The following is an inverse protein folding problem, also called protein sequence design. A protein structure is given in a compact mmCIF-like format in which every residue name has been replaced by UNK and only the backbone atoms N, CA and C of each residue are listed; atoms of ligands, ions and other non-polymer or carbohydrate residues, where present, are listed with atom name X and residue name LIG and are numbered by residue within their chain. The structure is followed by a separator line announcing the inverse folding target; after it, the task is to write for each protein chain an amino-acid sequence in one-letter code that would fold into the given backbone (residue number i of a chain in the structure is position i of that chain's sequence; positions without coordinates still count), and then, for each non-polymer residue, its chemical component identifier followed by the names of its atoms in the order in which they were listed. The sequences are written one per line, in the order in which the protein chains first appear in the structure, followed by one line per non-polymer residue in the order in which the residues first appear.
data_IF_611772136515
#
_entry.id   IF_611772136515
#
_cell.length_a   1.000
_cell.length_b   1.000
_cell.length_c   1.000
_cell.angle_alpha   90.00
_cell.angle_beta   90.00
_cell.angle_gamma   90.00
#
_symmetry.space_group_name_H-M   'P 1'
#
loop_
_entity.id
_entity.type
_entity.pdbx_description
1 polymer ?
#
# COMPACT_ATOMS: atom_id res chain seq x y z
N UNK A 1 -14.13 25.93 -28.39
CA UNK A 1 -14.35 26.24 -27.53
C UNK A 1 -15.43 25.34 -27.24
N UNK A 2 -16.64 25.17 -27.72
CA UNK A 2 -18.26 24.44 -27.57
C UNK A 2 -17.83 23.08 -27.70
N UNK A 3 -16.92 22.26 -28.60
CA UNK A 3 -16.29 20.88 -28.54
C UNK A 3 -15.92 20.82 -27.22
N UNK A 4 -15.03 21.79 -26.12
CA UNK A 4 -13.86 21.06 -25.23
C UNK A 4 -14.82 21.11 -24.43
N UNK A 5 -16.24 21.85 -24.03
CA UNK A 5 -17.11 22.02 -22.89
C UNK A 5 -17.88 20.40 -22.55
N UNK A 6 -18.02 19.35 -24.19
CA UNK A 6 -18.71 18.56 -24.00
C UNK A 6 -18.21 16.88 -23.57
N UNK A 7 -16.75 17.47 -23.93
CA UNK A 7 -15.15 15.94 -23.21
C UNK A 7 -15.61 16.47 -21.74
N UNK A 8 -15.55 17.82 -20.91
CA UNK A 8 -15.71 17.57 -19.76
C UNK A 8 -17.12 17.35 -18.98
N UNK A 9 -17.99 17.01 -19.60
CA UNK A 9 -19.75 16.21 -18.96
C UNK A 9 -19.64 14.55 -19.09
N UNK A 10 -18.57 14.19 -19.73
CA UNK A 10 -18.47 12.77 -20.15
C UNK A 10 -17.84 11.77 -18.97
N UNK A 11 -16.56 12.48 -18.56
CA UNK A 11 -15.96 12.34 -17.30
C UNK A 11 -16.41 12.47 -15.86
N UNK A 12 -16.87 13.51 -15.87
CA UNK A 12 -17.72 13.93 -14.79
C UNK A 12 -18.91 12.49 -14.34
N UNK A 13 -19.53 11.70 -15.23
CA UNK A 13 -20.24 11.05 -15.12
C UNK A 13 -19.34 9.65 -14.80
N UNK A 14 -18.26 8.99 -15.32
CA UNK A 14 -17.74 7.80 -14.80
C UNK A 14 -17.08 8.16 -13.37
N UNK A 15 -16.78 9.57 -13.04
CA UNK A 15 -16.30 9.57 -11.65
C UNK A 15 -17.45 10.06 -10.79
N UNK A 16 -18.51 11.17 -11.12
CA UNK A 16 -19.27 11.06 -10.20
C UNK A 16 -20.12 10.00 -9.56
N UNK A 17 -20.02 8.87 -10.14
CA UNK A 17 -20.42 7.44 -9.70
C UNK A 17 -19.93 6.86 -8.43
N UNK A 18 -18.48 7.78 -8.51
CA UNK A 18 -17.94 7.32 -6.94
C UNK A 18 -18.08 8.25 -5.87
N UNK A 19 -18.97 9.56 -5.70
CA UNK A 19 -18.99 10.19 -5.36
C UNK A 19 -18.62 11.48 -4.90
N UNK A 20 -17.42 11.27 -5.68
CA UNK A 20 -16.69 12.51 -5.16
C UNK A 20 -16.63 13.16 -6.39
N UNK A 21 -16.04 14.47 -6.43
CA UNK A 21 -16.02 15.55 -7.69
C UNK A 21 -14.14 15.00 -7.81
N UNK A 22 -14.33 13.87 -9.67
CA UNK A 22 -12.83 13.87 -9.85
C UNK A 22 -12.45 15.00 -10.09
N UNK A 23 -11.12 15.23 -9.76
CA UNK A 23 -10.41 16.79 -10.24
C UNK A 23 -10.43 16.34 -12.01
N UNK A 24 -10.75 17.56 -12.22
CA UNK A 24 -10.90 17.62 -13.73
C UNK A 24 -9.37 17.43 -14.54
N UNK A 25 -9.28 16.87 -15.42
CA UNK A 25 -8.12 16.53 -16.04
C UNK A 25 -7.20 17.95 -16.27
N UNK A 26 -7.55 18.91 -16.92
CA UNK A 26 -7.02 20.37 -16.30
C UNK A 26 -6.48 20.69 -14.89
N UNK A 27 -7.23 20.23 -13.31
CA UNK A 27 -6.92 20.22 -12.38
C UNK A 27 -5.34 19.81 -12.25
N UNK A 28 -5.64 18.26 -12.60
CA UNK A 28 -4.25 17.23 -12.87
C UNK A 28 -3.07 17.70 -13.12
N UNK A 29 -3.23 18.17 -14.55
CA UNK A 29 -2.58 19.10 -15.44
C UNK A 29 -1.45 20.42 -14.84
N UNK A 30 -2.34 21.00 -13.52
CA UNK A 30 -1.54 22.29 -13.44
C UNK A 30 -1.43 22.01 -12.12
N UNK A 31 -2.06 20.45 -11.17
CA UNK A 31 -0.60 20.67 -10.31
C UNK A 31 0.11 19.25 -10.81
N UNK A 32 0.48 18.87 -11.59
CA UNK A 32 1.76 18.08 -12.23
C UNK A 32 2.39 19.50 -12.23
N UNK A 33 2.29 20.49 -13.34
CA UNK A 33 2.92 21.44 -13.79
C UNK A 33 3.56 22.63 -12.44
N UNK A 34 2.92 22.67 -11.77
CA UNK A 34 2.83 23.42 -10.05
C UNK A 34 3.91 22.42 -9.37
N UNK A 35 3.92 21.45 -9.19
CA UNK A 35 4.71 20.65 -8.42
C UNK A 35 6.27 20.31 -9.03
N UNK A 36 6.39 20.17 -10.67
CA UNK A 36 7.37 20.22 -10.79
C UNK A 36 8.13 21.46 -11.06
N UNK A 37 7.84 22.58 -11.36
CA UNK A 37 8.42 23.58 -10.89
C UNK A 37 8.65 23.58 -9.97
N UNK A 38 7.97 23.91 -8.80
CA UNK A 38 8.76 23.63 -7.02
C UNK A 38 9.62 22.93 -6.80
N UNK A 39 9.55 21.86 -7.58
CA UNK A 39 11.01 20.12 -7.44
C UNK A 39 12.02 20.89 -8.27
N UNK A 40 11.46 21.64 -9.32
CA UNK A 40 13.22 22.45 -10.04
C UNK A 40 13.80 23.37 -9.09
N UNK A 41 12.73 24.47 -8.60
CA UNK A 41 13.42 25.47 -7.86
C UNK A 41 13.91 24.54 -6.07
N UNK A 42 13.31 23.58 -5.55
CA UNK A 42 13.67 22.74 -4.22
C UNK A 42 15.23 22.47 -4.62
N UNK A 43 15.33 21.96 -6.17
CA UNK A 43 16.56 21.33 -6.76
C UNK A 43 17.96 22.42 -6.89
N UNK A 44 17.40 23.40 -7.17
CA UNK A 44 18.65 24.85 -7.34
C UNK A 44 18.49 24.91 -5.62
N UNK A 45 17.72 24.91 -4.74
CA UNK A 45 17.89 25.59 -3.70
C UNK A 45 18.28 24.61 -2.85
N UNK A 46 18.78 23.69 -2.72
CA UNK A 46 19.39 22.49 -2.03
C UNK A 46 20.73 22.61 -1.42
N UNK A 47 21.37 23.57 -2.30
CA UNK A 47 23.13 23.65 -1.75
C UNK A 47 22.53 25.00 -0.35
N UNK A 48 21.63 25.47 -0.43
CA UNK A 48 21.61 26.65 -0.16
C UNK A 48 20.79 26.45 1.41
N UNK A 49 19.84 25.97 1.38
CA UNK A 49 19.13 25.02 2.35
C UNK A 49 19.58 24.18 3.12
N UNK A 50 19.04 23.83 4.18
CA UNK A 50 19.28 23.32 5.55
C UNK A 50 18.72 21.38 4.51
N UNK A 51 18.85 20.45 5.03
CA UNK A 51 18.45 19.16 4.41
C UNK A 51 16.98 18.72 5.41
N UNK A 52 16.75 19.77 6.46
CA UNK A 52 15.52 19.50 7.30
C UNK A 52 14.79 19.99 6.66
N UNK A 53 14.89 21.61 6.22
CA UNK A 53 13.90 22.28 5.52
C UNK A 53 13.69 21.82 4.12
N UNK A 54 14.76 21.17 3.11
CA UNK A 54 14.61 20.89 1.72
C UNK A 54 13.78 19.74 2.09
N UNK A 55 14.23 18.48 2.65
CA UNK A 55 12.95 17.41 2.88
C UNK A 55 11.49 17.73 3.50
N UNK A 56 11.45 18.89 4.58
CA UNK A 56 9.85 19.57 4.68
C UNK A 56 9.33 20.30 3.35
N UNK A 57 10.43 20.82 2.72
CA UNK A 57 9.39 21.16 1.58
C UNK A 57 9.39 20.17 0.32
N UNK A 58 9.55 19.05 0.32
CA UNK A 58 10.08 18.00 -1.02
C UNK A 58 8.37 17.26 -0.83
N UNK A 59 8.37 16.96 0.59
CA UNK A 59 7.22 16.45 1.14
C UNK A 59 5.79 17.45 1.33
N UNK A 60 5.93 18.36 1.40
CA UNK A 60 4.96 19.53 0.87
C UNK A 60 4.26 19.72 -0.63
N UNK A 61 5.44 19.96 -0.88
CA UNK A 61 5.28 19.78 -2.54
C UNK A 61 4.29 18.00 -3.13
N UNK A 62 5.08 17.46 -2.60
CA UNK A 62 4.36 16.14 -2.93
C UNK A 62 2.80 15.99 -2.53
N UNK A 63 2.17 16.57 -1.02
CA UNK A 63 0.93 16.76 -0.70
C UNK A 63 0.44 17.42 -1.11
N UNK A 64 0.76 18.91 -1.92
CA UNK A 64 0.02 19.37 -2.54
C UNK A 64 -0.32 18.85 -4.07
N UNK A 65 0.67 18.16 -4.60
CA UNK A 65 0.37 17.11 -6.18
C UNK A 65 -1.01 16.33 -5.60
N UNK A 66 -0.73 15.58 -4.60
CA UNK A 66 -1.41 14.63 -4.37
C UNK A 66 -3.17 15.37 -4.04
N UNK A 67 -2.72 16.22 -3.35
CA UNK A 67 -4.27 16.76 -2.53
C UNK A 67 -4.83 17.55 -4.29
N UNK A 68 -4.24 18.31 -4.93
CA UNK A 68 -4.89 18.86 -6.25
C UNK A 68 -5.19 17.83 -7.33
N UNK A 69 -4.15 16.88 -7.28
CA UNK A 69 -4.22 16.14 -8.92
C UNK A 69 -5.19 14.53 -8.40
N UNK A 70 -5.37 14.43 -6.90
CA UNK A 70 -6.28 12.89 -6.66
C UNK A 70 -7.57 13.61 -5.38
N UNK A 71 -7.83 14.37 -5.09
CA UNK A 71 -8.39 15.18 -4.28
C UNK A 71 -7.53 15.20 -2.67
N UNK A 72 -7.18 14.21 -2.42
CA UNK A 72 -6.59 13.95 -1.31
C UNK A 72 -6.64 15.04 -0.32
N UNK A 73 -6.54 14.49 1.23
CA UNK A 73 -6.73 15.24 1.96
C UNK A 73 -5.46 15.53 2.69
N UNK A 74 -4.71 17.17 2.58
CA UNK A 74 -3.64 17.40 3.12
C UNK A 74 -2.31 16.35 4.00
N UNK A 75 -3.59 16.40 4.67
CA UNK A 75 -2.84 14.54 5.93
C UNK A 75 -3.10 13.41 5.55
N UNK A 76 -3.10 13.37 4.12
CA UNK A 76 -3.27 11.80 4.42
C UNK A 76 -2.03 11.13 4.31
N UNK A 77 -2.33 9.71 4.59
CA UNK A 77 -1.21 8.37 5.24
C UNK A 77 -1.39 7.56 3.70
N UNK A 78 0.03 6.88 3.78
CA UNK A 78 0.51 6.41 2.82
C UNK A 78 -0.96 5.00 2.44
N UNK A 79 -1.74 4.94 3.24
CA UNK A 79 -2.79 3.85 3.44
C UNK A 79 -3.90 4.30 2.30
N UNK A 80 -4.15 5.70 2.73
CA UNK A 80 -5.14 6.83 2.15
C UNK A 80 -4.50 6.76 0.54
N UNK A 81 -3.64 6.85 0.34
CA UNK A 81 -2.52 7.12 -1.05
C UNK A 81 -3.12 5.50 -2.03
N UNK A 82 -2.69 4.40 -0.60
CA UNK A 82 -2.55 3.43 -1.47
C UNK A 82 -4.66 3.39 -1.76
N UNK A 83 -5.35 3.31 -1.16
CA UNK A 83 -6.97 3.17 -1.54
C UNK A 83 -6.87 3.77 -2.86
N UNK A 84 -6.76 5.60 -2.95
CA UNK A 84 -7.10 6.26 -4.00
C UNK A 84 -6.09 5.99 -5.35
N UNK A 85 -4.83 5.64 -5.64
CA UNK A 85 -4.09 4.86 -6.49
C UNK A 85 -4.56 3.27 -6.73
N UNK A 86 -5.30 2.78 -5.87
CA UNK A 86 -6.33 1.50 -6.78
C UNK A 86 -7.50 1.70 -7.42
N UNK A 87 -8.11 2.93 -7.20
CA UNK A 87 -9.04 3.29 -7.90
C UNK A 87 -9.15 3.87 -9.64
N UNK A 88 -7.45 4.01 -9.57
CA UNK A 88 -7.08 4.55 -11.08
C UNK A 88 -6.42 3.18 -11.96
N UNK A 89 -6.44 3.64 -13.20
CA UNK A 89 -6.13 2.90 -14.32
C UNK A 89 -4.79 2.97 -14.43
N UNK A 90 -4.04 2.63 -13.27
CA UNK A 90 -2.22 2.93 -13.52
C UNK A 90 -2.04 1.35 -13.47
N UNK A 91 -0.27 1.08 -13.92
CA UNK A 91 0.33 -0.10 -13.93
C UNK A 91 0.47 -0.48 -12.73
N UNK A 92 0.27 -1.52 -12.40
CA UNK A 92 1.28 -1.83 -11.10
C UNK A 92 2.75 -1.51 -10.82
N UNK A 93 3.77 -1.05 -11.67
CA UNK A 93 4.52 -0.83 -11.28
C UNK A 93 4.72 0.52 -10.71
N UNK A 94 4.01 1.49 -11.39
CA UNK A 94 3.69 3.35 -10.90
C UNK A 94 2.84 3.05 -9.39
N UNK A 95 2.01 2.15 -9.50
CA UNK A 95 1.52 2.08 -8.18
C UNK A 95 2.49 1.78 -7.44
N UNK A 96 3.49 0.18 -7.54
CA UNK A 96 4.64 0.04 -6.57
C UNK A 96 5.48 1.16 -5.94
N UNK A 97 6.02 2.13 -7.35
CA UNK A 97 7.19 3.63 -7.07
C UNK A 97 5.98 4.45 -6.06
N UNK A 98 4.99 5.05 -6.74
CA UNK A 98 4.62 5.91 -5.67
C UNK A 98 4.53 5.61 -4.04
N UNK A 99 3.69 4.59 -4.17
CA UNK A 99 3.53 3.60 -2.67
C UNK A 99 5.13 3.54 -1.50
N UNK A 100 5.93 3.00 -2.83
CA UNK A 100 7.44 3.01 -2.24
C UNK A 100 7.96 4.55 -1.46
N UNK A 101 7.65 5.19 -2.41
CA UNK A 101 7.96 6.59 -2.34
C UNK A 101 7.31 7.58 -1.50
N UNK A 102 5.87 7.08 -1.12
CA UNK A 102 4.93 8.06 0.00
C UNK A 102 5.71 7.14 1.40
N UNK A 103 6.05 6.15 1.70
CA UNK A 103 6.77 5.55 2.98
C UNK A 103 7.68 6.20 3.00
N UNK A 104 8.77 6.30 2.27
CA UNK A 104 10.09 6.48 2.36
C UNK A 104 9.75 8.40 3.08
N UNK A 105 8.86 9.29 2.16
CA UNK A 105 8.00 10.14 2.69
C UNK A 105 7.81 10.44 4.28
N UNK A 106 6.76 9.63 4.41
CA UNK A 106 6.71 9.20 5.90
C UNK A 106 7.60 9.14 6.62
N UNK A 107 8.82 7.98 6.51
CA UNK A 107 9.93 7.24 7.35
C UNK A 107 10.92 9.20 7.56
N UNK A 108 11.19 9.71 6.46
CA UNK A 108 11.24 11.26 6.09
C UNK A 108 10.90 12.47 7.10
N UNK A 109 9.62 12.32 7.17
CA UNK A 109 8.83 13.45 8.06
C UNK A 109 8.52 12.69 9.43
N UNK A 110 8.82 11.18 10.00
CA UNK A 110 8.56 11.17 11.47
C UNK A 110 9.77 10.41 12.30
N UNK A 111 11.02 10.00 11.25
CA UNK A 111 12.31 9.33 11.86
C UNK A 111 12.92 10.58 12.71
N UNK A 112 12.81 11.49 12.70
CA UNK A 112 13.70 12.51 13.45
C UNK A 112 15.55 12.29 12.64
N UNK A 113 15.41 11.43 12.06
CA UNK A 113 16.75 11.17 11.27
C UNK A 113 17.20 12.11 10.25
N UNK A 114 18.48 12.49 10.10
CA UNK A 114 19.34 13.44 9.61
C UNK A 114 19.75 12.73 8.64
N UNK A 115 18.72 13.43 6.97
CA UNK A 115 18.62 13.01 6.03
C UNK A 115 19.94 13.51 5.21
N UNK A 116 20.74 12.90 4.16
CA UNK A 116 21.63 13.39 3.59
C UNK A 116 21.12 14.75 2.80
N UNK A 117 21.43 15.42 2.18
CA UNK A 117 20.95 16.28 0.59
C UNK A 117 21.58 15.59 -0.53
N UNK A 118 21.94 14.58 -0.71
CA UNK A 118 22.10 13.47 -1.90
C UNK A 118 20.83 13.11 -1.88
N UNK A 119 20.32 12.20 -1.09
CA UNK A 119 19.62 11.17 -0.71
C UNK A 119 17.81 12.22 -1.46
N UNK A 120 17.96 13.66 -0.50
CA UNK A 120 16.90 14.41 -1.06
C UNK A 120 17.23 14.52 -2.62
N UNK A 121 17.99 15.05 -3.16
CA UNK A 121 18.26 15.08 -4.78
C UNK A 121 18.20 14.34 -5.19
N UNK A 122 18.39 12.95 -5.02
CA UNK A 122 17.39 11.74 -5.46
C UNK A 122 16.48 11.38 -5.21
N UNK A 123 15.79 11.52 -4.00
CA UNK A 123 13.74 11.43 -3.99
C UNK A 123 13.41 12.80 -4.61
N UNK A 124 14.05 13.86 -5.29
CA UNK A 124 13.29 15.06 -5.99
C UNK A 124 13.51 14.21 -7.36
N UNK A 125 14.34 13.82 -8.31
CA UNK A 125 14.68 12.70 -9.09
C UNK A 125 13.36 11.74 -9.35
N UNK A 126 13.64 10.99 -8.15
CA UNK A 126 12.05 10.04 -7.93
C UNK A 126 10.70 10.27 -8.04
N UNK A 127 10.70 11.55 -7.35
CA UNK A 127 9.73 12.50 -7.66
C UNK A 127 8.95 13.19 -8.18
N UNK A 128 9.81 13.52 -9.66
CA UNK A 128 9.35 13.99 -10.90
C UNK A 128 9.59 13.42 -11.87
N UNK A 129 10.05 11.89 -11.79
CA UNK A 129 9.86 9.93 -12.64
C UNK A 129 8.52 9.94 -12.37
N UNK A 130 7.86 10.26 -10.90
CA UNK A 130 6.71 9.44 -10.69
C UNK A 130 5.44 10.05 -10.78
N UNK A 131 5.73 11.71 -10.88
CA UNK A 131 4.40 12.76 -11.38
C UNK A 131 4.08 12.55 -12.65
N UNK A 132 5.06 12.71 -13.24
CA UNK A 132 4.43 12.40 -15.13
C UNK A 132 4.47 11.03 -15.35
N UNK A 133 5.04 10.34 -14.91
CA UNK A 133 4.24 8.97 -15.03
C UNK A 133 2.84 8.80 -14.67
N UNK A 134 2.39 9.46 -13.58
CA UNK A 134 1.41 9.19 -13.12
C UNK A 134 0.53 10.18 -13.92
N UNK A 135 0.30 11.31 -14.25
CA UNK A 135 -0.55 11.94 -15.04
C UNK A 135 -0.64 11.56 -16.67
N UNK A 136 0.48 11.03 -17.46
CA UNK A 136 0.33 10.45 -18.06
C UNK A 136 -0.49 9.25 -18.56
N UNK A 137 0.01 8.17 -17.34
CA UNK A 137 -0.98 6.99 -17.98
C UNK A 137 -2.63 7.25 -17.20
N UNK A 138 -2.87 8.16 -16.82
CA UNK A 138 -4.30 8.64 -16.43
C UNK A 138 -5.23 9.63 -17.65
N UNK A 139 -4.05 10.33 -18.54
CA UNK A 139 -4.38 11.08 -19.32
C UNK A 139 -4.50 9.81 -20.77
N UNK A 140 -3.82 8.48 -21.07
CA UNK A 140 -3.92 7.92 -21.92
C UNK A 140 -4.98 6.86 -21.57
N UNK A 141 -5.33 6.64 -19.95
CA UNK A 141 -6.51 6.09 -20.02
C UNK A 141 -8.17 6.86 -20.17
N UNK A 142 -8.32 8.21 -19.66
CA UNK A 142 -8.84 8.67 -19.96
C UNK A 142 -9.06 8.91 -21.79
N UNK A 143 -8.20 9.11 -22.61
CA UNK A 143 -8.14 8.93 -24.09
C UNK A 143 -8.93 7.54 -24.40
N UNK A 144 -8.39 6.88 -24.07
CA UNK A 144 -8.56 5.34 -23.84
C UNK A 144 -10.31 5.09 -24.39
N UNK A 145 -10.42 5.64 -23.10
CA UNK A 145 -12.15 5.63 -22.50
C UNK A 145 -12.80 6.22 -23.70
N UNK A 146 -12.64 7.58 -23.95
CA UNK A 146 -13.09 8.30 -24.90
C UNK A 146 -13.08 7.15 -26.42
N UNK A 147 -12.66 6.84 -26.84
CA UNK A 147 -12.57 6.00 -27.91
C UNK A 147 -13.24 4.94 -28.62
N UNK A 148 -13.42 4.24 -27.10
CA UNK A 148 -14.01 3.12 -27.09
C UNK A 148 -15.49 3.43 -26.78
N UNK A 149 -15.70 4.97 -26.37
CA UNK A 149 -17.15 5.38 -26.27
C UNK A 149 -17.78 6.04 -27.40
N UNK A 150 -17.20 6.75 -28.20
CA UNK A 150 -17.70 6.94 -29.51
C UNK A 150 -17.65 5.76 -30.61
N UNK A 151 -17.03 4.49 -30.23
CA UNK A 151 -17.20 3.67 -31.51
C UNK A 151 -18.24 2.81 -30.88
N UNK A 152 -18.50 2.62 -29.46
CA UNK A 152 -19.88 2.01 -28.94
C UNK A 152 -20.96 2.78 -29.18
N UNK A 153 -21.08 4.15 -29.23
CA UNK A 153 -21.75 5.15 -29.60
C UNK A 153 -22.62 4.92 -30.77
N UNK A 154 -21.58 4.89 -31.24
CA UNK A 154 -22.20 4.50 -33.43
C UNK A 154 -22.30 2.99 -33.40
N UNK A 155 -22.67 1.88 -32.40
CA UNK A 155 -23.15 1.01 -32.27
C UNK A 155 -24.43 0.90 -31.95
N UNK A 156 -24.51 1.49 -30.54
CA UNK A 156 -25.69 1.88 -29.60
C UNK A 156 -26.89 2.37 -30.73
N UNK A 157 -26.57 3.39 -31.54
CA UNK A 157 -27.40 4.46 -32.35
C UNK A 157 -28.43 3.51 -33.22
N UNK A 158 -27.62 2.29 -33.66
CA UNK A 158 -28.25 1.18 -34.60
C UNK A 158 -29.26 0.13 -33.86
N UNK A 159 -28.76 0.07 -32.45
CA UNK A 159 -29.39 -1.03 -31.59
C UNK A 159 -30.99 -0.38 -31.26
N UNK A 160 -30.48 0.82 -30.70
CA UNK A 160 -31.60 1.67 -30.08
C UNK A 160 -33.42 1.64 -30.91
N UNK A 161 -33.43 0.90 -31.98
CA UNK A 161 -34.65 1.64 -33.00
C UNK A 161 -35.35 0.02 -32.42
N UNK A 162 -34.70 -1.31 -31.88
CA UNK A 162 -35.73 -2.47 -31.75
C UNK A 162 -35.89 -2.97 -30.54
N UNK A 163 -35.43 -2.19 -29.13
CA UNK A 163 -35.18 -2.53 -28.11
C UNK A 163 -36.49 -2.03 -26.82
N UNK A 164 -37.09 -0.74 -27.27
CA UNK A 164 -37.74 0.24 -27.06
C UNK A 164 -39.06 -0.65 -26.35
N UNK A 165 -39.62 -2.05 -25.97
CA UNK A 165 -40.68 -2.39 -26.07
C UNK A 165 -39.62 -4.23 -24.92
N UNK A 166 -39.64 -4.16 -24.15
CA UNK A 166 -40.05 -4.69 -22.82
C UNK A 166 -39.19 -4.82 -21.68
N UNK A 167 -39.43 -4.78 -20.70
CA UNK A 167 -38.65 -5.25 -19.10
C UNK A 167 -38.04 -3.93 -18.57
N UNK A 168 -38.74 -3.33 -18.11
CA UNK A 168 -38.56 -2.54 -16.75
C UNK A 168 -39.61 -2.43 -15.86
N UNK A 169 -40.57 -2.75 -15.21
CA UNK A 169 -40.89 -2.80 -14.40
C UNK A 169 -41.09 -3.91 -12.89
N UNK A 170 -40.32 -4.60 -12.83
CA UNK A 170 -40.16 -5.69 -11.65
C UNK A 170 -38.77 -4.96 -10.45
N UNK A 171 -37.81 -5.00 -10.91
CA UNK A 171 -36.06 -5.62 -10.55
C UNK A 171 -35.71 -4.37 -9.55
N UNK A 172 -36.27 -3.33 -9.30
CA UNK A 172 -35.53 -2.13 -8.35
C UNK A 172 -36.29 -2.34 -6.89
N UNK A 173 -37.19 -2.95 -6.61
CA UNK A 173 -37.73 -3.34 -5.50
C UNK A 173 -36.95 -4.30 -4.50
N UNK A 174 -36.83 -5.74 -5.57
CA UNK A 174 -36.03 -6.51 -5.46
C UNK A 174 -34.24 -6.19 -4.31
N UNK A 175 -33.98 -5.24 -5.30
CA UNK A 175 -32.60 -5.02 -4.89
C UNK A 175 -32.55 -4.20 -3.78
N UNK A 176 -33.38 -2.93 -3.34
CA UNK A 176 -32.94 -2.25 -2.37
C UNK A 176 -33.73 -3.39 -1.19
N UNK A 177 -34.78 -4.51 -1.35
CA UNK A 177 -34.91 -5.12 -0.01
C UNK A 177 -33.81 -5.91 0.37
N UNK A 178 -32.87 -6.45 -0.76
CA UNK A 178 -31.93 -7.58 -0.59
C UNK A 178 -30.44 -6.37 -0.02
N UNK A 179 -30.45 -5.30 -0.40
CA UNK A 179 -29.47 -4.32 0.33
C UNK A 179 -29.79 -4.25 1.70
N UNK A 180 -30.99 -3.87 2.16
CA UNK A 180 -32.02 -3.70 3.70
C UNK A 180 -31.57 -5.18 4.22
N UNK A 181 -31.81 -6.19 3.97
CA UNK A 181 -31.70 -7.57 5.08
C UNK A 181 -29.80 -7.72 4.56
N UNK A 182 -28.89 -7.53 3.31
CA UNK A 182 -27.82 -7.40 4.30
C UNK A 182 -27.03 -6.29 5.10
N UNK A 183 -27.93 -5.23 5.28
CA UNK A 183 -27.73 -4.19 5.97
C UNK A 183 -27.41 -4.08 7.41
N UNK A 184 -28.89 -4.99 7.94
CA UNK A 184 -29.36 -5.62 9.45
C UNK A 184 -28.23 -6.63 9.66
N UNK A 185 -28.02 -7.67 8.32
CA UNK A 185 -26.78 -8.70 9.05
C UNK A 185 -25.42 -7.81 9.10
N UNK A 186 -24.87 -7.17 8.36
CA UNK A 186 -23.96 -6.29 8.29
C UNK A 186 -23.56 -5.46 9.77
N UNK A 187 -24.96 -4.67 10.09
CA UNK A 187 -24.59 -4.54 11.04
C UNK A 187 -24.81 -5.01 12.84
N UNK A 188 -25.44 -6.19 12.44
CA UNK A 188 -25.51 -6.94 13.83
C UNK A 188 -23.98 -7.70 13.68
N UNK A 189 -23.30 -7.83 13.11
CA UNK A 189 -22.25 -8.39 13.00
C UNK A 189 -21.00 -7.55 13.54
N UNK A 190 -21.30 -6.23 12.95
CA UNK A 190 -20.26 -5.46 13.46
C UNK A 190 -20.54 -4.96 14.60
N UNK A 191 -22.20 -4.68 15.41
CA UNK A 191 -21.97 -5.02 16.76
C UNK A 191 -21.58 -6.42 17.47
N UNK A 192 -21.63 -7.04 16.88
CA UNK A 192 -20.88 -8.46 17.78
C UNK A 192 -19.02 -8.35 17.93
N UNK A 193 -18.58 -7.41 17.40
CA UNK A 193 -16.93 -7.20 17.21
C UNK A 193 -16.75 -8.00 16.09
N UNK A 194 -17.43 -8.76 15.07
CA UNK A 194 -17.03 -9.75 13.67
C UNK A 194 -16.43 -8.72 12.59
N UNK A 195 -15.94 -8.08 12.54
CA UNK A 195 -15.23 -7.13 11.72
C UNK A 195 -15.02 -7.55 10.53
N UNK A 196 -14.39 -8.83 10.37
CA UNK A 196 -14.29 -9.60 9.08
C UNK A 196 -15.71 -9.55 7.98
N UNK A 197 -16.73 -10.30 8.83
CA UNK A 197 -18.24 -9.91 8.31
C UNK A 197 -18.47 -8.93 8.29
N UNK A 198 -18.70 -8.27 8.52
CA UNK A 198 -19.70 -7.10 8.58
C UNK A 198 -18.51 -6.05 7.50
N UNK A 199 -17.18 -6.43 7.07
CA UNK A 199 -16.71 -5.62 6.00
C UNK A 199 -17.08 -6.64 4.76
N UNK A 200 -17.21 -7.82 4.67
CA UNK A 200 -17.05 -9.12 3.86
C UNK A 200 -19.19 -8.42 3.40
N UNK A 201 -20.08 -7.74 4.21
CA UNK A 201 -21.18 -7.45 4.19
C UNK A 201 -21.37 -6.18 3.42
N UNK A 202 -20.51 -5.44 3.75
CA UNK A 202 -20.42 -4.11 3.32
C UNK A 202 -19.94 -4.11 1.74
N UNK A 203 -18.85 -4.75 1.45
CA UNK A 203 -18.68 -4.97 0.13
C UNK A 203 -19.54 -5.70 -1.20
N UNK A 204 -20.51 -6.78 -0.85
CA UNK A 204 -21.38 -6.82 -1.03
C UNK A 204 -22.73 -5.67 -1.92
N UNK A 205 -22.80 -4.98 -0.67
CA UNK A 205 -23.95 -4.20 -0.55
C UNK A 205 -23.32 -2.99 -1.67
N UNK A 206 -22.37 -2.86 -1.64
CA UNK A 206 -21.75 -1.65 -2.08
C UNK A 206 -21.79 -1.81 -3.83
N UNK A 207 -21.37 -3.20 -4.12
CA UNK A 207 -21.98 -3.79 -5.11
C UNK A 207 -22.97 -3.58 -5.98
N UNK A 208 -24.32 -4.00 -5.13
CA UNK A 208 -25.92 -4.11 -5.63
C UNK A 208 -25.85 -2.05 -5.80
N UNK A 209 -25.61 -1.23 -4.81
CA UNK A 209 -25.87 0.03 -4.40
C UNK A 209 -25.36 0.55 -5.47
N UNK A 210 -24.61 0.10 -6.51
CA UNK A 210 -24.48 0.79 -8.20
C UNK A 210 -25.04 0.73 -8.76
N UNK A 211 -25.62 -0.44 -8.82
CA UNK A 211 -26.93 -0.97 -10.15
C UNK A 211 -28.01 0.19 -9.87
N UNK A 212 -28.48 0.57 -8.57
CA UNK A 212 -29.63 1.44 -8.30
C UNK A 212 -29.75 2.56 -9.32
N UNK A 213 -30.88 2.69 -9.14
CA UNK A 213 -31.37 4.46 -9.74
C UNK A 213 -30.97 5.51 -8.49
N UNK A 214 -31.00 6.78 -8.55
CA UNK A 214 -31.15 7.99 -7.67
C UNK A 214 -32.26 7.66 -6.62
N UNK A 215 -33.31 7.33 -7.19
CA UNK A 215 -34.37 7.41 -5.95
C UNK A 215 -33.92 6.16 -4.96
N UNK A 216 -33.28 5.26 -5.61
CA UNK A 216 -33.26 3.81 -4.40
C UNK A 216 -32.05 3.95 -3.96
N UNK A 217 -30.94 4.46 -4.24
CA UNK A 217 -30.11 5.15 -3.75
C UNK A 217 -30.14 5.91 -2.55
N UNK A 218 -30.93 6.90 -2.72
CA UNK A 218 -31.44 7.83 -1.73
C UNK A 218 -31.74 6.95 -0.33
N UNK A 219 -32.67 6.09 -0.48
CA UNK A 219 -33.49 5.38 0.82
C UNK A 219 -32.12 4.37 1.34
N UNK A 220 -31.49 4.10 0.90
CA UNK A 220 -30.60 2.91 1.61
C UNK A 220 -29.38 3.45 1.99
N UNK A 221 -28.99 4.97 1.61
CA UNK A 221 -27.63 5.52 1.61
C UNK A 221 -27.42 6.02 3.22
N UNK A 222 -27.98 6.15 3.88
CA UNK A 222 -28.34 6.73 5.41
C UNK A 222 -27.88 5.56 6.04
N UNK A 223 -27.85 4.37 6.03
CA UNK A 223 -27.82 2.98 6.59
C UNK A 223 -26.69 2.24 6.03
N UNK A 224 -26.29 3.08 4.59
CA UNK A 224 -24.64 2.06 4.12
C UNK A 224 -23.70 2.84 5.00
N UNK A 225 -23.76 4.50 4.71
CA UNK A 225 -22.70 4.88 6.00
C UNK A 225 -22.79 4.71 7.35
N UNK A 226 -23.72 4.30 8.11
CA UNK A 226 -23.89 3.69 9.57
C UNK A 226 -22.90 2.56 9.60
N UNK A 227 -23.27 1.20 8.56
CA UNK A 227 -22.01 0.65 8.53
C UNK A 227 -20.77 0.17 8.51
N UNK A 228 -20.45 1.34 7.46
CA UNK A 228 -19.57 2.12 6.84
C UNK A 228 -18.58 2.84 8.51
N UNK A 229 -19.36 3.32 8.86
CA UNK A 229 -18.44 4.27 10.56
C UNK A 229 -18.25 2.90 11.47
N UNK A 230 -19.79 2.09 11.54
CA UNK A 230 -19.34 0.72 12.84
C UNK A 230 -17.98 0.13 12.40
N UNK A 231 -17.67 -0.07 11.13
CA UNK A 231 -16.70 -0.94 10.52
C UNK A 231 -15.14 0.14 11.12
N UNK A 232 -15.09 0.90 10.68
CA UNK A 232 -14.11 2.49 10.88
C UNK A 232 -13.37 2.45 12.51
N UNK A 233 -14.45 2.25 13.31
CA UNK A 233 -14.59 2.02 15.09
C UNK A 233 -13.97 0.82 14.98
N UNK A 234 -14.61 0.15 14.57
CA UNK A 234 -13.88 -1.93 15.04
C UNK A 234 -12.67 -1.26 13.99
N UNK A 235 -12.26 -0.99 13.18
CA UNK A 235 -10.58 -1.64 12.76
C UNK A 235 -9.60 -0.32 13.51
N UNK A 236 -10.49 0.59 14.38
CA UNK A 236 -9.72 1.39 15.35
C UNK A 236 -9.09 0.48 16.24
N UNK A 237 -10.13 0.03 17.10
CA UNK A 237 -9.95 -0.83 17.89
C UNK A 237 -9.07 -1.96 18.08
N UNK A 238 -9.11 -2.50 17.09
CA UNK A 238 -8.45 -3.70 16.92
C UNK A 238 -6.61 -3.38 16.70
N UNK A 239 -6.55 -2.29 16.15
CA UNK A 239 -5.53 -1.42 15.70
C UNK A 239 -4.73 -1.19 16.77
N UNK A 240 -5.71 -0.59 18.33
CA UNK A 240 -5.48 -0.10 19.41
C UNK A 240 -4.98 -1.86 20.18
N UNK A 241 -5.52 -2.52 20.23
CA UNK A 241 -5.34 -4.09 20.64
C UNK A 241 -4.25 -4.10 20.50
N UNK A 242 -3.64 -4.21 19.08
CA UNK A 242 -2.53 -5.01 18.70
C UNK A 242 -1.20 -4.01 19.15
N UNK A 243 -1.53 -2.56 19.07
CA UNK A 243 -0.45 -1.88 19.73
C UNK A 243 -0.29 -2.09 21.57
N UNK A 244 -1.16 -2.38 22.18
CA UNK A 244 -0.79 -2.63 23.32
C UNK A 244 -0.39 -4.00 23.42
N UNK A 245 -0.41 -5.15 22.79
CA UNK A 245 0.40 -6.41 22.92
C UNK A 245 1.93 -6.33 22.53
N UNK A 246 2.34 -5.67 21.98
CA UNK A 246 3.79 -4.95 21.21
C UNK A 246 4.46 -4.08 22.35
N UNK A 247 3.75 -3.69 23.26
CA UNK A 247 4.52 -3.07 24.46
C UNK A 247 4.82 -3.92 25.61
N UNK A 248 3.75 -5.26 25.65
CA UNK A 248 4.29 -6.36 26.62
C UNK A 248 5.81 -7.04 25.94
N UNK A 249 6.12 -7.10 24.52
CA UNK A 249 7.29 -7.15 24.71
C UNK A 249 8.54 -6.80 24.59
N UNK A 250 8.51 -5.14 24.92
CA UNK A 250 9.59 -4.25 25.25
C UNK A 250 9.79 -4.37 26.91
N UNK A 251 8.73 -5.00 27.52
CA UNK A 251 8.56 -5.50 29.04
C UNK A 251 9.47 -6.91 28.64
N UNK A 252 8.87 -8.24 28.16
CA UNK A 252 10.32 -9.19 27.68
C UNK A 252 11.81 -8.91 27.41
N UNK A 253 11.70 -7.84 26.64
CA UNK A 253 13.24 -7.06 26.34
C UNK A 253 13.72 -6.35 27.58
N UNK A 254 13.25 -5.87 28.20
CA UNK A 254 13.70 -4.77 29.75
C UNK A 254 14.23 -5.92 30.56
N UNK A 255 13.45 -7.01 30.39
CA UNK A 255 14.26 -8.93 31.09
C UNK A 255 15.22 -8.98 30.61
N UNK A 256 15.05 -9.13 29.09
CA UNK A 256 16.56 -10.20 28.45
C UNK A 256 17.61 -8.57 28.79
N UNK A 257 17.29 -7.68 28.88
CA UNK A 257 18.66 -6.73 29.17
C UNK A 257 19.47 -6.93 30.20
N UNK A 258 18.28 -6.97 31.68
CA UNK A 258 18.39 -7.19 32.79
C UNK A 258 19.37 -8.36 33.23
N UNK A 259 19.20 -9.43 31.97
CA UNK A 259 19.73 -10.65 32.01
C UNK A 259 21.40 -10.63 31.39
N UNK A 260 20.75 -9.99 30.74
CA UNK A 260 22.33 -9.58 29.68
C UNK A 260 23.38 -8.87 30.81
N UNK A 261 22.92 -7.72 31.31
CA UNK A 261 24.07 -6.74 31.98
C UNK A 261 24.15 -7.73 33.18
N UNK A 262 23.48 -8.88 33.81
CA UNK A 262 24.07 -9.79 34.98
C UNK A 262 24.54 -10.56 34.55
N UNK A 263 24.58 -11.16 33.14
CA UNK A 263 25.64 -11.74 32.44
C UNK A 263 27.23 -11.04 32.22
N UNK A 264 26.84 -10.00 31.69
CA UNK A 264 28.02 -9.47 31.21
C UNK A 264 28.80 -8.77 32.78
N UNK A 265 28.41 -9.27 33.92
CA UNK A 265 28.84 -8.50 35.03
C UNK A 265 30.24 -9.70 35.22
N UNK A 266 29.83 -11.12 34.83
CA UNK A 266 30.52 -12.42 34.97
C UNK A 266 31.43 -12.97 33.86
N UNK A 267 31.98 -12.40 33.22
CA UNK A 267 32.52 -12.38 31.86
C UNK A 267 34.01 -11.58 31.55
N UNK A 268 34.87 -12.53 31.58
CA UNK A 268 36.42 -11.38 31.07
C UNK A 268 36.08 -10.75 29.63
N UNK A 269 37.07 -9.69 29.70
CA UNK A 269 36.71 -9.07 28.65
C UNK A 269 37.27 -9.21 26.95
N UNK A 270 36.54 -9.36 26.56
CA UNK A 270 37.05 -9.48 25.04
C UNK A 270 36.91 -8.34 24.31
N UNK A 271 36.93 -7.71 22.89
CA UNK A 271 36.53 -6.35 22.21
C UNK A 271 35.97 -6.94 21.28
N UNK A 272 34.42 -6.62 20.75
CA UNK A 272 33.80 -6.61 19.94
C UNK A 272 33.59 -5.14 19.26
N UNK A 273 34.25 -5.24 17.98
CA UNK A 273 33.85 -4.13 16.89
C UNK A 273 32.37 -4.33 16.01
N UNK A 274 32.17 -3.47 15.98
CA UNK A 274 30.83 -3.49 15.18
C UNK A 274 31.00 -2.50 13.75
N UNK A 275 30.98 -2.92 12.43
CA UNK A 275 31.25 -2.51 11.38
C UNK A 275 30.07 -2.43 10.08
N UNK A 276 29.64 -1.64 9.94
CA UNK A 276 28.09 -1.45 9.32
C UNK A 276 29.00 -1.42 7.52
N UNK A 277 28.77 -2.17 6.66
CA UNK A 277 29.06 -2.08 4.79
C UNK A 277 27.61 -1.70 4.44
N UNK A 278 28.11 -0.87 3.70
CA UNK A 278 26.95 -0.21 2.50
C UNK A 278 26.81 -1.27 1.37
N UNK A 279 26.06 -2.39 0.87
CA UNK A 279 26.10 -2.86 -0.31
C UNK A 279 24.25 -2.60 -0.75
N UNK A 280 24.52 -1.49 -1.49
CA UNK A 280 23.10 -0.94 -1.77
C UNK A 280 22.16 -2.02 -3.17
N UNK A 281 20.72 -2.20 -2.13
CA UNK A 281 19.13 -2.37 -2.94
C UNK A 281 18.80 -3.21 -1.71
N UNK A 282 19.36 -4.01 -0.98
CA UNK A 282 18.00 -5.09 -0.54
C UNK A 282 18.95 -4.66 1.15
N UNK A 283 17.82 -4.75 2.47
CA UNK A 283 17.70 -4.32 3.71
C UNK A 283 18.25 -6.26 3.89
N UNK A 284 19.46 -5.26 4.63
CA UNK A 284 20.35 -6.79 5.68
C UNK A 284 19.97 -7.01 7.12
N UNK A 285 19.50 -7.78 7.49
CA UNK A 285 19.52 -7.88 9.17
C UNK A 285 20.53 -8.64 9.69
N UNK A 286 22.08 -8.49 10.37
CA UNK A 286 22.97 -9.23 10.36
C UNK A 286 22.98 -9.42 12.38
N UNK A 287 23.26 -11.02 12.44
CA UNK A 287 23.24 -11.21 13.69
C UNK A 287 24.76 -11.56 13.99
N UNK A 288 25.73 -11.14 14.38
CA UNK A 288 26.62 -11.60 14.67
C UNK A 288 27.46 -11.54 13.46
N UNK A 289 28.26 -12.79 12.99
CA UNK A 289 28.76 -12.69 11.19
C UNK A 289 27.95 -13.50 9.98
N UNK A 290 26.79 -13.40 10.77
CA UNK A 290 25.57 -13.52 9.50
C UNK A 290 24.78 -12.80 8.99
N UNK A 291 24.14 -12.35 7.76
CA UNK A 291 23.54 -11.73 7.49
C UNK A 291 22.18 -12.42 6.68
N UNK A 292 21.21 -11.74 6.36
CA UNK A 292 20.28 -11.87 5.68
C UNK A 292 19.47 -10.94 4.65
N UNK A 293 18.77 -11.19 4.03
CA UNK A 293 18.30 -10.60 2.87
C UNK A 293 17.02 -11.47 2.17
N UNK A 294 15.50 -10.88 2.04
CA UNK A 294 15.27 -9.61 3.10
C UNK A 294 15.12 -9.94 4.67
N UNK A 295 15.16 -9.09 5.05
CA UNK A 295 15.09 -9.44 6.86
C UNK A 295 14.50 -10.23 7.07
N UNK A 296 14.95 -10.89 8.42
CA UNK A 296 13.71 -12.34 9.22
C UNK A 296 12.96 -11.36 9.90
N UNK A 297 12.15 -10.38 9.76
CA UNK A 297 10.96 -10.09 10.25
C UNK A 297 9.74 -10.68 9.98
N UNK A 298 8.83 -11.77 10.55
CA UNK A 298 7.38 -12.17 10.48
C UNK A 298 7.48 -12.19 9.14
N UNK A 299 7.94 -12.59 7.85
CA UNK A 299 7.49 -12.69 6.26
C UNK A 299 5.86 -13.31 6.68
N UNK A 300 5.41 -12.53 6.56
CA UNK A 300 3.66 -12.80 6.41
C UNK A 300 3.46 -13.34 4.91
N UNK A 301 3.59 -14.59 4.06
CA UNK A 301 3.73 -14.95 2.71
C UNK A 301 2.18 -15.74 2.18
N UNK A 302 1.49 -15.29 1.51
CA UNK A 302 0.71 -15.68 1.27
C UNK A 302 0.55 -17.18 0.71
N UNK A 303 -0.52 -18.22 1.15
CA UNK A 303 -0.53 -19.63 0.70
C UNK A 303 -0.03 -19.51 -0.86
N UNK A 304 0.87 -20.43 -1.62
CA UNK A 304 0.96 -20.46 -2.88
C UNK A 304 2.49 -19.54 -3.71
N UNK A 305 3.04 -18.74 -2.93
CA UNK A 305 4.05 -17.89 -3.30
C UNK A 305 5.28 -18.35 -2.79
N UNK A 306 6.39 -18.82 -3.33
CA UNK A 306 7.78 -19.61 -3.15
C UNK A 306 8.10 -18.41 -2.56
N UNK A 307 8.97 -18.63 -1.25
CA UNK A 307 9.73 -17.66 -0.59
C UNK A 307 11.25 -18.22 -0.95
N UNK A 308 12.22 -16.90 -0.91
CA UNK A 308 13.57 -17.23 -0.89
C UNK A 308 14.26 -16.62 0.09
N UNK A 309 15.09 -16.51 0.93
CA UNK A 309 15.74 -15.99 1.72
C UNK A 309 17.03 -16.31 1.46
N UNK A 310 17.91 -15.23 1.05
CA UNK A 310 19.50 -15.20 1.02
C UNK A 310 20.59 -15.48 2.27
N UNK A 311 21.13 -16.00 2.40
CA UNK A 311 22.21 -15.93 3.58
C UNK A 311 23.61 -15.74 3.59
N UNK A 312 24.36 -14.96 4.05
CA UNK A 312 25.60 -14.35 3.71
C UNK A 312 26.39 -14.55 4.85
N UNK A 313 27.84 -14.85 4.73
CA UNK A 313 28.38 -14.97 5.86
C UNK A 313 29.43 -13.70 5.75
N UNK A 314 29.81 -12.92 6.63
CA UNK A 314 30.79 -11.86 6.26
C UNK A 314 32.09 -11.74 6.63
N UNK A 315 32.64 -13.04 7.68
CA UNK A 315 33.84 -13.56 7.77
C UNK A 315 33.91 -14.94 7.64
N UNK A 316 33.69 -15.18 7.13
CA UNK A 316 33.88 -16.88 7.01
C UNK A 316 35.30 -17.02 7.99
N UNK A 317 35.70 -17.96 9.04
CA UNK A 317 36.47 -18.95 9.45
C UNK A 317 36.76 -19.79 8.07
N UNK A 318 37.80 -21.05 8.05
CA UNK A 318 38.08 -21.84 6.95
C UNK A 318 37.01 -22.74 7.33
N UNK A 319 35.80 -22.54 8.09
CA UNK A 319 34.72 -23.38 8.80
C UNK A 319 33.94 -23.68 7.37
N UNK A 320 33.06 -24.79 6.96
CA UNK A 320 32.36 -24.62 6.25
C UNK A 320 30.82 -23.91 6.93
N UNK A 321 30.31 -23.42 6.27
CA UNK A 321 28.36 -23.07 6.59
C UNK A 321 28.08 -24.00 6.66
N UNK A 322 27.35 -24.93 7.70
CA UNK A 322 26.24 -25.94 7.53
C UNK A 322 24.41 -25.29 7.76
N UNK A 323 24.03 -25.97 6.88
CA UNK A 323 23.10 -25.65 7.37
C UNK A 323 21.81 -26.61 7.70
N UNK A 324 21.70 -27.22 9.13
CA UNK A 324 21.73 -27.86 9.19
C UNK A 324 20.03 -28.93 9.67
N UNK A 325 19.16 -28.17 9.63
CA UNK A 325 17.87 -28.39 9.59
C UNK A 325 16.74 -27.17 9.90
N UNK A 326 15.35 -27.55 9.39
CA UNK A 326 14.37 -26.73 9.60
C UNK A 326 13.84 -27.57 10.54
N UNK A 327 13.46 -27.14 11.69
CA UNK A 327 12.41 -27.65 12.75
C UNK A 327 11.13 -27.44 12.35
N UNK A 328 10.30 -28.60 12.25
CA UNK A 328 8.75 -28.38 11.89
C UNK A 328 8.93 -28.57 10.21
N UNK A 329 9.53 -29.29 9.43
CA UNK A 329 10.26 -29.02 8.38
C UNK A 329 8.59 -29.10 7.51
N UNK A 330 8.51 -27.87 6.99
CA UNK A 330 7.36 -28.06 5.61
C UNK A 330 7.28 -29.24 4.45
N UNK A 331 6.29 -29.30 3.83
CA UNK A 331 6.77 -30.71 3.29
C UNK A 331 7.66 -30.39 2.08
N UNK A 332 8.55 -29.20 1.96
CA UNK A 332 8.43 -28.72 0.04
C UNK A 332 9.19 -27.45 0.56
N UNK A 333 10.28 -27.30 1.65
CA UNK A 333 11.64 -26.79 1.76
C UNK A 333 12.81 -27.09 1.03
N UNK A 334 13.13 -26.07 0.29
CA UNK A 334 14.53 -26.54 -0.15
C UNK A 334 16.03 -25.95 0.11
N UNK A 335 16.96 -26.44 0.68
CA UNK A 335 18.76 -25.63 1.10
C UNK A 335 19.43 -25.59 -0.01
N UNK A 336 20.19 -24.90 -0.33
CA UNK A 336 20.96 -24.88 -1.84
C UNK A 336 22.31 -23.86 -0.97
N UNK A 337 22.94 -24.59 -0.82
CA UNK A 337 24.66 -23.71 -0.74
C UNK A 337 25.19 -23.80 -1.80
N UNK A 338 25.06 -21.59 -2.05
CA UNK A 338 25.48 -21.51 -3.42
C UNK A 338 26.85 -21.63 -3.59
N UNK A 339 27.78 -21.00 -2.50
CA UNK A 339 28.84 -21.35 -2.30
C UNK A 339 29.59 -21.19 -0.80
N UNK A 340 30.85 -21.19 -0.27
CA UNK A 340 31.73 -21.27 0.99
C UNK A 340 30.93 -19.63 1.81
N UNK A 341 30.24 -18.74 1.23
CA UNK A 341 29.72 -17.90 2.21
C UNK A 341 28.33 -17.22 1.99
N UNK A 342 27.50 -18.19 0.62
CA UNK A 342 26.46 -17.71 0.42
C UNK A 342 25.58 -19.32 0.42
N UNK A 343 24.30 -18.94 1.13
CA UNK A 343 23.36 -19.93 1.28
C UNK A 343 21.73 -19.15 0.47
N UNK A 344 21.45 -20.62 -0.07
CA UNK A 344 19.46 -20.00 -0.04
C UNK A 344 18.46 -21.06 0.02
N UNK A 345 17.82 -20.31 1.08
CA UNK A 345 17.16 -21.34 1.42
C UNK A 345 15.47 -21.12 0.39
N UNK A 346 14.81 -21.99 0.19
CA UNK A 346 13.89 -21.44 -0.85
C UNK A 346 12.21 -22.34 -0.09
N UNK A 347 11.44 -21.94 0.26
CA UNK A 347 9.92 -22.51 1.17
C UNK A 347 9.11 -22.39 0.01
N UNK A 348 8.52 -23.40 -0.39
CA UNK A 348 7.38 -23.62 -0.72
C UNK A 348 5.99 -23.79 -0.29
N UNK A 349 5.45 -23.00 0.74
CA UNK A 349 4.02 -23.31 1.56
C UNK A 349 3.17 -23.57 0.56
N UNK A 350 2.54 -25.15 1.25
CA UNK A 350 1.19 -25.47 0.72
C UNK A 350 -0.21 -25.65 1.65
N UNK A 351 -1.22 -25.58 1.21
CA UNK A 351 -2.01 -25.45 2.68
C UNK A 351 -2.28 -25.99 3.49
N UNK A 352 -1.27 -27.27 3.94
CA UNK A 352 -1.20 -28.05 4.71
C UNK A 352 -0.19 -27.11 5.83
N UNK A 353 0.86 -26.64 5.20
CA UNK A 353 1.43 -25.49 6.48
C UNK A 353 1.52 -24.28 6.62
N UNK A 354 0.52 -24.33 8.03
CA UNK A 354 0.44 -23.47 8.53
C UNK A 354 0.68 -23.24 9.80
N UNK A 355 1.59 -22.23 10.44
CA UNK A 355 2.38 -22.06 11.38
C UNK A 355 4.07 -21.36 11.32
N UNK A 356 4.49 -21.09 12.54
CA UNK A 356 5.88 -20.42 12.56
C UNK A 356 6.52 -21.67 12.47
N UNK A 357 7.60 -20.97 11.56
CA UNK A 357 8.59 -22.30 11.23
C UNK A 357 10.12 -21.92 11.79
N UNK A 358 11.09 -22.66 12.30
CA UNK A 358 12.54 -22.19 12.85
C UNK A 358 13.38 -22.38 11.87
N UNK A 359 14.12 -21.62 11.20
CA UNK A 359 15.28 -22.44 10.56
C UNK A 359 16.39 -21.65 11.83
N UNK A 360 17.19 -23.44 11.58
CA UNK A 360 18.75 -23.12 12.39
C UNK A 360 19.88 -23.41 11.51
N UNK A 361 20.83 -21.81 11.42
CA UNK A 361 22.02 -21.77 10.39
C UNK A 361 23.05 -22.12 11.62
N UNK A 362 24.16 -22.83 11.35
CA UNK A 362 25.35 -23.40 12.41
C UNK A 362 26.77 -23.04 11.48
#
# INVERSE_FOLDING_TARGET
VVFVMAASKAVRSALSRLGRKAPHESEIESAEQKALLQLEALSRHLKNKSSAESAKELSFILREFFKGGFGLKYEFTSDELSRELKKLPLSTNIKIAALSFAKKLEELEFSGFRIKKSEISEMITQARRIIIELTRQIEEASKSGQENRAQNANLDVNARKDLQSQDSAGSAGSAVEEISRMLDEGLSMAKSGNYAAARAAYSKISAIYLKLDDSSKKNVKPSIIELYRMIGRLESSQRQKSKVTFDARKAGIAFLLIGIVFAMMFLPKSPFFSRSIPITGYEFVCTGSICFSPAPSDVTVNQSENVTVYVYVTNPSDENITFDTLAGNPLFSSIAKINNTEGKITFNPTNADVGAHVVTIS
#
